data_IF_565797733229
#
_entry.id   IF_565797733229
#
_cell.length_a   1.000
_cell.length_b   1.000
_cell.length_c   1.000
_cell.angle_alpha   90.00
_cell.angle_beta   90.00
_cell.angle_gamma   90.00
#
_symmetry.space_group_name_H-M   'P 1'
#
loop_
_entity.id
_entity.type
_entity.pdbx_description
1 polymer ?
#
# COMPACT_ATOMS: atom_id res chain seq x y z
N UNK A 1 7.03 -23.53 5.33
CA UNK A 1 6.26 -22.04 5.45
C UNK A 1 6.11 -21.34 6.35
N UNK A 2 6.58 -20.13 6.16
CA UNK A 2 6.64 -18.93 7.61
C UNK A 2 5.81 -18.71 8.05
N UNK A 3 5.26 -18.62 9.64
CA UNK A 3 4.68 -18.31 10.21
C UNK A 3 5.16 -17.44 11.45
N UNK A 4 3.71 -16.32 11.93
CA UNK A 4 4.54 -15.71 12.73
C UNK A 4 3.17 -16.26 13.85
N UNK A 5 4.37 -16.58 15.27
CA UNK A 5 4.00 -17.05 16.28
C UNK A 5 3.87 -15.91 17.73
N UNK A 6 2.42 -15.90 17.76
CA UNK A 6 2.50 -14.30 19.19
C UNK A 6 1.78 -15.01 20.29
N UNK A 7 2.31 -14.59 21.10
CA UNK A 7 2.01 -14.81 22.50
C UNK A 7 1.09 -13.63 22.96
N UNK A 8 -0.16 -12.99 22.70
CA UNK A 8 -0.69 -11.89 23.27
C UNK A 8 -0.62 -11.52 24.70
N UNK A 9 -1.52 -10.33 24.86
CA UNK A 9 -1.78 -9.59 25.87
C UNK A 9 -0.75 -8.38 26.68
N UNK A 10 0.82 -8.46 26.12
CA UNK A 10 1.87 -7.72 26.34
C UNK A 10 1.00 -6.09 26.03
N UNK A 11 1.26 -5.36 26.58
CA UNK A 11 0.89 -3.95 26.45
C UNK A 11 2.15 -3.44 25.65
N UNK A 12 2.17 -2.87 24.12
CA UNK A 12 3.15 -2.39 23.66
C UNK A 12 3.63 -1.10 24.44
N UNK A 13 5.05 -0.78 24.26
CA UNK A 13 6.11 0.69 24.86
C UNK A 13 7.28 0.65 24.32
N UNK A 14 7.38 2.42 23.91
CA UNK A 14 7.79 2.59 23.42
C UNK A 14 8.24 3.29 22.20
N UNK A 15 9.15 3.49 21.23
CA UNK A 15 8.79 4.17 19.79
C UNK A 15 9.32 3.26 18.78
N UNK A 16 8.85 3.75 17.48
CA UNK A 16 8.74 2.89 16.49
C UNK A 16 9.26 4.04 15.23
N UNK A 17 9.74 3.88 14.37
CA UNK A 17 10.57 4.68 13.47
C UNK A 17 9.68 4.15 11.79
N UNK A 18 9.23 4.81 11.22
CA UNK A 18 8.08 4.69 9.98
C UNK A 18 9.09 4.26 8.81
N UNK A 19 9.26 3.58 7.98
CA UNK A 19 9.57 3.04 7.09
C UNK A 19 9.18 4.12 5.53
N UNK A 20 9.77 4.41 4.29
CA UNK A 20 9.03 4.55 3.33
C UNK A 20 8.10 4.22 3.03
N UNK A 21 7.26 5.02 2.13
CA UNK A 21 5.69 4.32 2.00
C UNK A 21 5.81 3.91 0.53
N UNK A 22 4.74 2.86 0.67
CA UNK A 22 4.69 1.12 -0.07
C UNK A 22 4.32 1.94 -1.30
N UNK A 23 3.00 2.56 -1.00
CA UNK A 23 2.53 3.14 -2.27
C UNK A 23 3.23 4.52 -3.11
N UNK A 24 3.99 5.49 -2.49
CA UNK A 24 4.73 5.88 -3.01
C UNK A 24 5.79 4.96 -4.19
N UNK A 25 6.37 4.10 -3.60
CA UNK A 25 8.22 3.94 -3.62
C UNK A 25 7.31 2.82 -5.30
N UNK A 26 5.99 2.28 -4.85
CA UNK A 26 6.26 1.01 -6.29
C UNK A 26 5.27 2.10 -7.30
N UNK A 27 5.41 3.46 -7.34
CA UNK A 27 4.76 4.33 -7.97
C UNK A 27 6.30 5.62 -8.74
N UNK A 28 6.97 5.63 -7.77
CA UNK A 28 8.11 6.07 -7.43
C UNK A 28 9.29 5.07 -8.57
N UNK A 29 9.23 4.11 -8.19
CA UNK A 29 10.62 3.60 -8.58
C UNK A 29 10.58 3.47 -10.50
N UNK A 30 9.27 2.46 -10.96
CA UNK A 30 8.95 2.57 -12.38
C UNK A 30 8.85 4.07 -12.99
N UNK A 31 8.58 5.15 -12.31
CA UNK A 31 8.64 6.62 -12.98
C UNK A 31 10.27 6.68 -13.03
N UNK A 32 11.19 6.54 -12.15
CA UNK A 32 12.95 6.72 -12.81
C UNK A 32 13.03 6.22 -14.39
N UNK A 33 12.20 5.06 -14.52
CA UNK A 33 12.57 5.03 -16.52
C UNK A 33 12.30 6.17 -17.24
N UNK A 34 11.69 7.20 -16.87
CA UNK A 34 11.36 8.30 -17.39
C UNK A 34 12.52 9.40 -17.69
N UNK A 35 13.81 9.68 -16.54
CA UNK A 35 14.95 10.04 -16.46
C UNK A 35 15.01 9.93 -17.65
N UNK A 36 16.58 10.81 -17.96
CA UNK A 36 17.44 11.09 -18.95
C UNK A 36 18.64 10.51 -17.85
N UNK A 37 18.97 10.63 -16.42
CA UNK A 37 20.21 10.14 -16.06
C UNK A 37 19.91 9.38 -14.52
N UNK A 38 21.09 9.57 -13.89
CA UNK A 38 20.91 8.90 -12.56
C UNK A 38 20.06 9.29 -11.76
N UNK A 39 18.89 8.34 -10.82
CA UNK A 39 18.41 8.76 -9.83
C UNK A 39 18.55 8.11 -8.84
N UNK A 40 18.72 8.88 -7.62
CA UNK A 40 19.46 8.00 -6.21
C UNK A 40 17.96 8.25 -5.46
N UNK A 41 17.27 6.90 -5.03
CA UNK A 41 15.77 7.62 -4.32
C UNK A 41 16.46 6.54 -2.68
N UNK A 42 16.16 8.12 -2.21
CA UNK A 42 16.33 7.47 -0.24
C UNK A 42 14.61 6.92 0.01
N UNK A 43 14.96 6.89 1.30
CA UNK A 43 13.59 5.88 2.30
C UNK A 43 13.13 4.75 1.80
N UNK A 44 13.79 3.90 0.78
CA UNK A 44 13.27 2.72 0.12
C UNK A 44 12.70 2.04 0.87
N UNK A 45 11.19 1.25 1.01
CA UNK A 45 10.97 0.58 2.60
C UNK A 45 11.32 -0.63 1.37
N UNK A 46 12.28 -1.77 2.40
CA UNK A 46 12.70 -3.43 2.34
C UNK A 46 11.67 -4.24 2.47
N UNK A 47 11.21 -3.89 1.43
CA UNK A 47 9.18 -4.95 0.85
C UNK A 47 9.46 -6.13 0.04
N UNK A 48 8.55 -6.98 -0.38
CA UNK A 48 8.98 -7.76 -1.26
C UNK A 48 8.53 -6.89 -2.87
N UNK A 49 7.09 -5.97 -2.66
CA UNK A 49 6.88 -5.33 -3.69
C UNK A 49 7.94 -4.71 -4.49
N UNK A 50 9.00 -3.73 -3.45
CA UNK A 50 10.00 -3.25 -3.68
C UNK A 50 10.77 -4.01 -4.91
N UNK A 51 11.61 -4.78 -4.19
CA UNK A 51 12.29 -5.89 -4.80
C UNK A 51 11.59 -6.44 -6.16
N UNK A 52 10.72 -6.46 -6.61
CA UNK A 52 9.55 -7.20 -7.86
C UNK A 52 10.33 -5.65 -8.81
N UNK A 53 9.72 -4.50 -8.41
CA UNK A 53 10.16 -3.83 -9.11
C UNK A 53 11.39 -2.99 -9.64
N UNK A 54 12.32 -3.67 -8.40
CA UNK A 54 13.78 -3.37 -9.27
C UNK A 54 14.19 -4.27 -10.13
N UNK A 55 13.64 -5.80 -9.68
CA UNK A 55 14.06 -6.58 -10.95
C UNK A 55 13.29 -6.59 -11.93
N UNK A 56 12.20 -5.75 -12.44
CA UNK A 56 11.63 -5.60 -13.62
C UNK A 56 12.26 -4.34 -14.30
N UNK A 57 13.21 -3.56 -13.46
CA UNK A 57 13.83 -2.67 -13.51
C UNK A 57 15.18 -3.47 -14.39
N UNK A 58 16.06 -4.24 -13.68
CA UNK A 58 16.90 -5.18 -14.08
C UNK A 58 16.76 -5.66 -15.20
N UNK A 59 15.85 -6.07 -15.65
CA UNK A 59 15.04 -7.11 -16.49
C UNK A 59 15.49 -6.23 -17.88
N UNK A 60 14.47 -5.36 -17.65
CA UNK A 60 14.70 -4.28 -19.04
C UNK A 60 15.59 -2.92 -19.48
N UNK A 61 16.91 -3.67 -18.25
CA UNK A 61 17.84 -2.89 -19.16
C UNK A 61 18.51 -1.70 -18.10
N UNK A 62 18.15 -1.88 -16.93
CA UNK A 62 18.31 -0.36 -15.85
C UNK A 62 19.64 -1.15 -15.34
N UNK A 63 20.46 -0.11 -14.85
CA UNK A 63 21.71 -0.42 -13.82
C UNK A 63 20.86 0.31 -12.46
N UNK A 64 20.89 -1.03 -11.64
CA UNK A 64 20.14 -1.12 -10.50
C UNK A 64 21.44 -1.50 -9.48
N UNK A 65 21.06 -0.31 -8.19
CA UNK A 65 22.46 -0.63 -7.30
C UNK A 65 21.84 -0.42 -5.97
N UNK A 66 21.77 -1.10 -4.89
CA UNK A 66 21.83 -1.14 -3.37
C UNK A 66 23.19 0.13 -2.88
N UNK A 67 22.79 1.18 -2.47
CA UNK A 67 23.91 2.21 -1.53
C UNK A 67 24.12 2.10 -0.20
N UNK A 68 22.41 1.81 0.18
CA UNK A 68 22.88 1.10 1.44
C UNK A 68 21.33 0.22 2.10
N UNK A 69 20.83 0.71 2.82
CA UNK A 69 19.74 -0.31 3.16
C UNK A 69 18.16 -0.13 2.62
N UNK A 70 18.03 1.37 2.53
CA UNK A 70 17.02 1.89 2.08
C UNK A 70 17.61 3.17 0.99
N UNK A 71 18.49 3.40 0.63
CA UNK A 71 18.97 4.31 -0.66
C UNK A 71 18.92 3.23 -1.88
N UNK A 72 18.72 3.72 -2.97
CA UNK A 72 19.27 2.86 -4.45
C UNK A 72 19.12 3.51 -5.18
N UNK A 73 20.43 3.60 -6.30
CA UNK A 73 20.87 4.32 -7.28
C UNK A 73 20.21 3.70 -8.42
N UNK A 74 19.74 3.54 -9.39
CA UNK A 74 19.05 3.54 -10.12
C UNK A 74 19.41 4.60 -11.95
N UNK A 75 19.92 4.01 -13.01
CA UNK A 75 20.50 4.14 -14.46
C UNK A 75 19.84 3.84 -15.23
N UNK A 76 18.78 4.77 -15.85
CA UNK A 76 17.50 4.44 -16.83
C UNK A 76 18.29 4.02 -18.07
N UNK A 77 19.72 4.88 -18.21
CA UNK A 77 19.98 5.17 -19.72
C UNK A 77 20.09 3.53 -20.88
N UNK A 78 20.64 2.70 -20.10
CA UNK A 78 20.28 1.27 -20.90
C UNK A 78 19.07 0.43 -21.37
N UNK A 79 17.66 1.24 -20.85
CA UNK A 79 16.97 0.86 -20.79
C UNK A 79 16.55 0.16 -22.24
N UNK A 80 16.09 -1.08 -22.87
CA UNK A 80 15.76 -1.18 -24.56
C UNK A 80 14.21 -2.33 -24.43
N UNK A 81 13.68 -2.67 -23.53
CA UNK A 81 12.91 -3.34 -23.49
C UNK A 81 11.94 -2.93 -22.72
N UNK A 82 10.36 -2.83 -23.38
CA UNK A 82 9.06 -2.16 -23.38
C UNK A 82 8.29 -3.73 -22.62
N UNK A 83 8.92 -4.64 -22.50
CA UNK A 83 8.10 -5.89 -21.98
C UNK A 83 8.40 -6.56 -20.63
N UNK A 84 7.48 -6.47 -19.62
CA UNK A 84 7.31 -6.80 -18.64
C UNK A 84 7.32 -8.21 -18.14
N UNK A 85 7.71 -9.23 -17.69
CA UNK A 85 8.31 -10.17 -17.96
C UNK A 85 6.64 -10.82 -16.88
N UNK A 86 5.74 -11.67 -17.48
CA UNK A 86 4.67 -12.71 -16.68
C UNK A 86 5.17 -13.10 -15.43
N UNK A 87 6.15 -13.84 -15.22
CA UNK A 87 6.69 -14.09 -13.86
C UNK A 87 7.04 -13.72 -12.84
N UNK A 88 7.06 -12.01 -13.01
CA UNK A 88 7.40 -11.13 -12.60
C UNK A 88 6.20 -9.97 -12.09
N UNK A 89 5.30 -9.45 -13.33
CA UNK A 89 4.56 -8.82 -12.87
C UNK A 89 2.84 -9.69 -12.66
N UNK A 90 2.73 -10.89 -12.49
CA UNK A 90 2.10 -11.45 -11.82
C UNK A 90 1.76 -11.65 -10.05
N UNK A 91 3.01 -11.34 -9.31
CA UNK A 91 3.11 -11.49 -8.19
C UNK A 91 2.54 -9.60 -7.86
N UNK A 92 2.76 -8.67 -8.28
CA UNK A 92 2.75 -7.32 -7.92
C UNK A 92 1.42 -6.84 -8.45
N UNK A 93 0.32 -6.03 -8.20
CA UNK A 93 -0.50 -5.42 -9.04
C UNK A 93 0.02 -3.88 -9.20
N UNK A 94 0.88 -3.64 -8.71
CA UNK A 94 1.80 -2.54 -8.81
C UNK A 94 2.34 -1.89 -10.21
N UNK A 95 2.76 -3.44 -11.08
CA UNK A 95 3.12 -3.37 -12.43
C UNK A 95 2.46 -2.89 -13.70
N UNK A 96 1.10 -2.03 -12.80
CA UNK A 96 0.78 -1.95 -14.35
C UNK A 96 1.30 -0.17 -14.58
N UNK A 97 2.00 0.23 -13.29
CA UNK A 97 2.44 1.01 -13.60
C UNK A 97 3.90 1.60 -14.85
N UNK A 98 4.29 0.56 -14.92
CA UNK A 98 5.12 0.05 -15.97
C UNK A 98 4.15 0.44 -17.60
N UNK A 99 2.94 0.16 -17.84
CA UNK A 99 2.37 0.57 -18.93
C UNK A 99 2.68 2.18 -19.13
N UNK A 100 2.54 3.32 -18.29
CA UNK A 100 2.30 4.66 -18.56
C UNK A 100 4.13 5.01 -18.51
N UNK A 101 4.41 4.48 -17.72
CA UNK A 101 6.03 5.01 -17.55
C UNK A 101 6.73 4.35 -19.22
N UNK A 102 6.62 3.27 -19.51
CA UNK A 102 7.21 2.89 -20.97
C UNK A 102 6.28 3.45 -22.16
N UNK A 103 4.93 3.27 -21.93
CA UNK A 103 4.88 4.10 -23.03
C UNK A 103 4.79 5.41 -23.59
N UNK A 104 4.96 6.56 -22.38
CA UNK A 104 5.79 7.97 -22.52
C UNK A 104 6.95 7.93 -22.66
N UNK A 105 8.16 7.07 -22.42
CA UNK A 105 9.52 7.16 -22.59
C UNK A 105 9.27 6.31 -24.10
N UNK A 106 8.98 4.97 -24.35
CA UNK A 106 8.91 4.57 -25.80
C UNK A 106 8.30 4.67 -26.76
N UNK A 107 7.20 4.89 -26.88
CA UNK A 107 5.40 4.39 -27.15
C UNK A 107 5.52 3.44 -27.50
N UNK A 108 5.75 2.37 -26.53
CA UNK A 108 5.03 0.97 -26.44
C UNK A 108 5.37 0.42 -25.05
N UNK A 109 4.30 -0.32 -24.77
CA UNK A 109 4.56 -0.96 -23.77
C UNK A 109 3.94 -2.21 -23.64
N UNK A 110 4.40 -3.71 -23.08
CA UNK A 110 3.77 -4.77 -22.75
C UNK A 110 4.04 -5.16 -21.19
N UNK A 111 2.63 -5.78 -20.89
CA UNK A 111 2.57 -5.86 -19.48
C UNK A 111 1.75 -6.88 -19.39
N UNK A 112 1.72 -8.01 -18.90
CA UNK A 112 1.23 -9.14 -18.24
C UNK A 112 -0.24 -8.51 -17.19
N UNK A 113 -1.72 -8.72 -17.42
CA UNK A 113 -2.52 -8.87 -16.31
C UNK A 113 -1.82 -8.82 -15.21
N UNK A 114 -1.96 -8.77 -14.27
CA UNK A 114 -1.15 -8.46 -12.72
C UNK A 114 -2.16 -9.85 -12.18
N UNK A 115 -1.98 -10.55 -11.56
CA UNK A 115 -2.11 -11.50 -10.41
C UNK A 115 -2.30 -10.36 -8.75
N UNK A 116 -2.94 -10.76 -7.97
CA UNK A 116 -2.77 -9.96 -6.79
C UNK A 116 -3.65 -10.35 -6.23
N UNK A 117 -3.87 -9.41 -4.66
CA UNK A 117 -4.63 -9.78 -3.86
C UNK A 117 -6.59 -9.55 -4.43
N UNK A 118 -7.06 -10.79 -4.56
CA UNK A 118 -8.59 -10.89 -4.15
C UNK A 118 -9.63 -10.19 -3.47
N UNK A 119 -9.33 -9.03 -3.98
CA UNK A 119 -10.38 -7.74 -3.11
C UNK A 119 -11.78 -7.52 -4.07
N UNK A 120 -12.12 -8.51 -5.02
CA UNK A 120 -13.26 -8.10 -5.71
C UNK A 120 -12.37 -7.56 -7.45
N UNK A 121 -13.68 -7.30 -8.26
CA UNK A 121 -12.90 -6.88 -9.35
C UNK A 121 -12.16 -5.57 -9.08
N UNK A 122 -11.36 -5.37 -9.93
CA UNK A 122 -10.18 -4.19 -10.24
C UNK A 122 -10.03 -3.99 -11.51
N UNK A 123 -10.60 -3.66 -12.28
CA UNK A 123 -10.78 -3.24 -13.79
C UNK A 123 -9.69 -2.09 -13.96
N UNK A 124 -9.41 -2.49 -15.25
CA UNK A 124 -7.93 -1.40 -15.48
C UNK A 124 -8.82 -0.35 -16.79
N UNK A 125 -10.13 -0.08 -16.41
CA UNK A 125 -10.86 0.10 -17.47
C UNK A 125 -10.36 2.18 -17.75
N UNK A 126 -10.37 2.57 -16.70
CA UNK A 126 -10.06 3.82 -16.06
C UNK A 126 -8.72 4.23 -16.74
N UNK A 127 -7.53 3.33 -16.34
CA UNK A 127 -6.43 2.81 -17.05
C UNK A 127 -6.41 3.42 -18.91
N UNK A 128 -7.05 1.87 -19.19
CA UNK A 128 -7.22 2.15 -20.69
C UNK A 128 -7.43 2.97 -21.48
N UNK A 129 -9.02 4.17 -20.81
CA UNK A 129 -9.26 4.86 -21.21
C UNK A 129 -8.56 6.12 -21.24
N UNK A 130 -7.40 6.13 -20.12
CA UNK A 130 -6.50 7.48 -19.96
C UNK A 130 -5.44 7.23 -21.35
N UNK A 131 -5.19 5.79 -21.43
CA UNK A 131 -3.86 6.09 -22.80
C UNK A 131 -5.00 6.71 -23.74
N UNK A 132 -5.64 6.01 -24.12
CA UNK A 132 -6.82 5.93 -25.26
C UNK A 132 -7.10 7.55 -25.73
N UNK A 133 -7.30 8.52 -24.51
CA UNK A 133 -7.34 10.07 -24.81
C UNK A 133 -6.33 10.57 -24.94
N UNK A 134 -5.10 9.85 -24.81
CA UNK A 134 -3.86 10.52 -25.27
C UNK A 134 -3.27 10.23 -26.68
N UNK A 135 -3.82 9.17 -27.22
CA UNK A 135 -4.01 8.86 -28.79
C UNK A 135 -3.64 7.43 -28.75
N UNK A 136 -2.85 6.86 -27.36
CA UNK A 136 -2.49 5.35 -27.77
C UNK A 136 -3.68 4.29 -28.44
N UNK A 137 -3.09 3.55 -28.90
CA UNK A 137 -3.75 2.23 -29.17
C UNK A 137 -3.29 0.71 -28.40
N UNK A 138 -4.51 -0.34 -27.58
CA UNK A 138 -4.28 -1.33 -26.99
C UNK A 138 -4.70 -2.66 -27.66
N UNK A 139 -4.37 -3.48 -27.59
CA UNK A 139 -5.21 -5.46 -27.46
C UNK A 139 -4.92 -5.93 -26.13
N UNK A 140 -5.75 -6.34 -25.31
CA UNK A 140 -5.63 -7.63 -24.16
C UNK A 140 -5.70 -8.77 -25.12
N UNK A 141 -4.64 -9.37 -25.32
CA UNK A 141 -4.77 -10.98 -25.40
C UNK A 141 -3.70 -11.90 -24.65
N UNK A 142 -4.18 -13.22 -24.86
CA UNK A 142 -4.01 -14.36 -23.74
C UNK A 142 -3.37 -13.05 -22.33
N UNK A 143 -4.17 -12.64 -21.98
CA UNK A 143 -4.13 -12.25 -20.37
C UNK A 143 -2.95 -10.94 -20.51
N UNK A 144 -2.56 -10.44 -21.45
CA UNK A 144 -1.35 -9.19 -21.92
C UNK A 144 -1.87 -8.16 -22.30
N UNK A 145 -1.71 -6.97 -21.66
CA UNK A 145 -2.36 -5.44 -22.59
C UNK A 145 -0.94 -5.03 -22.77
N UNK A 146 -0.93 -4.80 -24.07
CA UNK A 146 0.03 -4.57 -24.77
C UNK A 146 -0.81 -3.18 -25.94
N UNK A 147 0.63 -1.65 -25.30
CA UNK A 147 0.07 -0.36 -25.14
C UNK A 147 1.09 -0.07 -26.45
N UNK A 148 0.40 1.01 -27.53
CA UNK A 148 1.48 1.86 -28.63
C UNK A 148 0.46 3.06 -28.52
N UNK A 149 1.49 3.76 -29.63
CA UNK A 149 1.16 5.23 -29.91
C UNK A 149 2.51 5.71 -30.58
N UNK A 150 2.12 6.21 -31.80
CA UNK A 150 2.73 7.21 -32.85
C UNK A 150 3.64 8.44 -31.97
N UNK A 151 2.29 9.18 -31.40
CA UNK A 151 2.54 10.23 -30.72
C UNK A 151 1.45 10.25 -29.39
N UNK A 152 2.03 10.34 -28.32
CA UNK A 152 1.14 11.02 -27.33
C UNK A 152 0.90 12.69 -27.01
N UNK A 153 -0.65 12.82 -27.06
CA UNK A 153 -1.15 14.41 -27.08
C UNK A 153 -1.80 14.51 -25.99
N UNK A 154 -1.43 15.61 -25.24
CA UNK A 154 -2.01 15.71 -24.25
C UNK A 154 -3.50 16.59 -24.27
N UNK A 155 -4.25 16.31 -23.46
CA UNK A 155 -5.95 16.26 -23.49
C UNK A 155 -6.93 16.42 -22.32
N UNK A 156 -7.92 17.01 -22.00
CA UNK A 156 -8.57 16.78 -21.07
C UNK A 156 -9.12 15.31 -20.65
N UNK A 157 -9.38 14.59 -19.35
CA UNK A 157 -9.55 13.34 -19.24
C UNK A 157 -9.95 13.68 -17.76
N UNK A 158 -11.63 13.06 -18.07
CA UNK A 158 -12.23 12.88 -16.74
C UNK A 158 -12.66 11.59 -16.36
N UNK A 159 -11.74 11.14 -15.31
CA UNK A 159 -12.20 10.07 -14.36
C UNK A 159 -13.62 9.75 -13.89
N UNK A 160 -14.39 8.46 -14.33
CA UNK A 160 -15.24 8.18 -13.79
C UNK A 160 -15.77 8.06 -12.55
N UNK A 161 -14.68 7.39 -11.56
CA UNK A 161 -14.76 7.12 -10.72
C UNK A 161 -13.23 7.73 -10.28
N UNK A 162 -12.80 8.10 -8.57
CA UNK A 162 -11.91 8.60 -8.32
C UNK A 162 -10.80 7.32 -8.33
N UNK A 163 -9.86 6.93 -8.71
CA UNK A 163 -8.83 5.83 -8.76
C UNK A 163 -7.62 6.27 -9.22
N UNK A 164 -6.68 5.48 -7.79
CA UNK A 164 -5.37 6.17 -7.58
C UNK A 164 -4.35 5.48 -8.53
N UNK A 165 -4.49 4.28 -9.10
CA UNK A 165 -3.89 3.22 -10.09
C UNK A 165 -4.20 4.10 -11.46
N UNK A 166 -5.60 4.54 -12.28
CA UNK A 166 -5.43 5.21 -13.10
C UNK A 166 -4.93 6.93 -13.25
N UNK A 167 -4.90 7.38 -12.18
CA UNK A 167 -4.47 9.12 -11.84
C UNK A 167 -2.76 8.45 -11.76
N UNK A 168 -2.37 7.65 -11.39
CA UNK A 168 -0.65 7.52 -11.43
C UNK A 168 -0.35 7.37 -13.08
N UNK A 169 -1.06 6.18 -13.25
CA UNK A 169 -0.66 6.19 -14.68
C UNK A 169 -0.89 7.11 -15.82
N UNK A 170 -1.67 7.93 -15.57
CA UNK A 170 -2.18 8.82 -16.23
C UNK A 170 -1.38 10.27 -16.44
N UNK A 171 -1.04 10.20 -14.57
CA UNK A 171 0.27 11.21 -14.95
C UNK A 171 1.87 10.35 -15.78
N UNK A 172 1.97 9.40 -15.42
CA UNK A 172 3.01 8.38 -15.99
C UNK A 172 3.26 8.72 -17.17
N UNK A 173 2.16 8.95 -17.88
CA UNK A 173 2.03 8.70 -19.05
C UNK A 173 1.90 10.18 -20.48
N UNK A 174 1.53 11.28 -19.45
CA UNK A 174 1.31 12.17 -19.63
C UNK A 174 2.56 13.75 -19.57
N UNK A 175 3.44 12.88 -19.02
CA UNK A 175 4.52 13.64 -18.73
C UNK A 175 5.53 14.52 -19.63
N UNK A 176 5.60 12.97 -21.11
CA UNK A 176 5.81 13.70 -21.84
C UNK A 176 4.72 14.04 -23.28
N UNK A 177 3.56 13.96 -23.25
CA UNK A 177 2.40 13.89 -24.38
C UNK A 177 2.89 15.40 -24.91
N UNK A 178 2.45 15.88 -25.95
CA UNK A 178 2.60 16.89 -26.72
C UNK A 178 1.78 18.40 -26.05
N UNK A 179 1.71 18.78 -25.61
CA UNK A 179 0.67 19.70 -25.21
C UNK A 179 0.41 19.82 -23.39
N UNK A 180 -1.06 20.16 -23.06
CA UNK A 180 -1.62 20.49 -22.12
C UNK A 180 -1.98 19.19 -21.74
N UNK A 181 -2.25 18.06 -20.56
CA UNK A 181 -3.03 16.99 -19.85
C UNK A 181 -3.79 17.59 -18.81
N UNK A 182 -4.93 17.48 -18.65
CA UNK A 182 -5.93 17.96 -17.46
C UNK A 182 -6.92 16.58 -16.74
N UNK A 183 -6.31 16.13 -15.81
CA UNK A 183 -6.98 14.88 -15.13
C UNK A 183 -8.01 16.29 -14.38
N UNK A 184 -9.25 15.36 -14.58
CA UNK A 184 -10.31 16.01 -13.26
C UNK A 184 -10.91 14.64 -12.82
N UNK A 185 -11.53 14.27 -11.71
CA UNK A 185 -11.85 14.19 -10.46
C UNK A 185 -10.56 12.62 -10.12
N UNK A 186 -9.50 13.45 -10.36
CA UNK A 186 -8.13 12.90 -9.51
C UNK A 186 -7.91 12.00 -8.77
N UNK A 187 -7.75 11.21 -8.03
CA UNK A 187 -7.26 10.71 -6.81
C UNK A 187 -5.96 11.88 -6.03
N UNK A 188 -6.30 11.61 -4.53
CA UNK A 188 -5.65 13.23 -3.62
C UNK A 188 -4.54 12.17 -3.29
N UNK A 189 -4.63 11.07 -3.02
CA UNK A 189 -3.83 10.62 -1.74
C UNK A 189 -2.14 11.38 -1.57
N UNK A 190 -2.04 11.34 -0.61
CA UNK A 190 -0.24 11.62 -0.39
C UNK A 190 1.03 11.13 -1.33
N UNK A 191 0.82 9.70 -1.79
CA UNK A 191 1.43 9.21 -2.70
C UNK A 191 1.30 9.87 -4.04
N UNK A 192 -0.30 10.10 -4.30
CA UNK A 192 -0.11 11.17 -5.53
C UNK A 192 0.57 12.25 -5.79
N UNK A 193 0.70 12.74 -4.75
CA UNK A 193 1.16 14.00 -4.32
C UNK A 193 3.00 14.18 -4.49
N UNK A 194 3.59 12.94 -3.85
CA UNK A 194 4.72 12.63 -3.62
C UNK A 194 5.51 12.07 -4.94
N UNK A 195 4.59 11.32 -5.75
CA UNK A 195 4.77 10.72 -7.73
C UNK A 195 5.26 12.46 -8.07
N UNK A 196 3.97 13.22 -8.37
CA UNK A 196 4.04 14.61 -8.58
C UNK A 196 5.54 15.46 -7.99
N UNK A 197 6.20 15.48 -7.06
CA UNK A 197 6.79 15.83 -6.60
C UNK A 197 7.73 15.55 -7.46
N UNK A 198 8.33 14.01 -7.00
CA UNK A 198 9.52 13.44 -7.77
C UNK A 198 9.58 13.79 -9.43
N UNK A 199 8.38 13.25 -9.91
CA UNK A 199 8.63 13.61 -11.84
C UNK A 199 8.38 15.43 -12.06
N UNK A 200 8.08 16.24 -10.97
CA UNK A 200 8.55 17.55 -10.95
C UNK A 200 10.16 17.87 -10.44
N UNK A 201 10.93 16.43 -9.73
CA UNK A 201 12.04 17.27 -9.41
C UNK A 201 13.08 16.43 -10.34
N UNK A 202 12.62 15.78 -11.52
CA UNK A 202 13.45 15.25 -12.63
C UNK A 202 13.15 15.86 -13.93
N UNK A 203 12.22 17.32 -13.62
CA UNK A 203 12.21 18.08 -14.37
C UNK A 203 10.44 18.36 -14.97
N UNK A 204 9.65 17.52 -15.24
CA UNK A 204 8.50 17.86 -15.04
C UNK A 204 7.79 19.28 -14.79
N UNK A 205 6.57 19.37 -15.71
CA UNK A 205 5.32 20.49 -15.02
C UNK A 205 3.89 20.16 -14.73
N UNK A 206 4.38 19.60 -13.48
CA UNK A 206 2.76 19.08 -12.77
C UNK A 206 2.65 20.46 -11.97
N UNK A 207 1.00 20.84 -11.80
CA UNK A 207 0.24 21.43 -11.50
C UNK A 207 -0.90 21.04 -10.52
N UNK A 208 -1.71 21.22 -9.01
CA UNK A 208 -2.64 20.70 -8.55
C UNK A 208 -2.73 19.40 -8.21
N UNK A 209 -1.55 18.41 -7.95
CA UNK A 209 -1.28 17.26 -7.58
C UNK A 209 -1.99 17.53 -5.99
N UNK A 210 -2.59 16.29 -5.30
CA UNK A 210 -3.03 16.79 -3.88
C UNK A 210 -4.76 17.24 -4.23
N UNK A 211 -5.60 17.73 -5.32
CA UNK A 211 -6.56 18.02 -5.64
C UNK A 211 -7.31 17.36 -6.46
N UNK A 212 -8.35 17.60 -6.91
CA UNK A 212 -9.45 16.82 -8.09
C UNK A 212 -8.62 17.20 -9.44
N UNK A 213 -7.98 18.36 -9.92
CA UNK A 213 -7.43 18.53 -10.89
C UNK A 213 -6.60 18.79 -10.76
N UNK A 214 -5.61 17.88 -11.84
CA UNK A 214 -4.15 17.54 -12.21
C UNK A 214 -4.01 17.98 -13.70
N UNK A 215 -2.85 19.34 -13.69
CA UNK A 215 -2.70 19.57 -14.93
C UNK A 215 -0.76 19.10 -15.26
N UNK A 216 -0.68 18.42 -16.21
CA UNK A 216 0.47 18.01 -16.78
C UNK A 216 1.14 18.40 -17.98
N UNK A 217 1.89 19.30 -17.92
CA UNK A 217 2.53 20.18 -19.33
C UNK A 217 3.82 19.31 -20.11
N UNK A 218 3.46 18.19 -20.80
CA UNK A 218 4.50 17.69 -21.97
C UNK A 218 6.05 18.41 -21.70
N UNK A 219 6.79 17.33 -21.47
CA UNK A 219 8.71 18.01 -21.71
C UNK A 219 8.85 17.28 -22.35
N UNK A 220 10.08 17.70 -22.99
CA UNK A 220 10.86 16.97 -23.85
C UNK A 220 12.08 15.78 -22.88
N UNK A 221 12.88 16.42 -21.88
CA UNK A 221 13.86 15.94 -21.52
C UNK A 221 13.61 16.19 -20.17
N UNK A 222 14.29 14.92 -19.29
CA UNK A 222 14.20 14.77 -17.93
C UNK A 222 15.96 15.04 -17.41
N UNK A 223 16.19 15.35 -16.33
CA UNK A 223 17.08 15.07 -15.73
C UNK A 223 17.55 13.76 -14.77
N UNK A 224 18.40 13.40 -14.16
CA UNK A 224 18.61 12.76 -12.70
C UNK A 224 18.12 13.44 -11.75
N UNK A 225 18.12 13.16 -10.22
CA UNK A 225 17.33 13.64 -9.22
C UNK A 225 18.34 13.05 -7.41
N UNK A 226 18.65 13.34 -6.83
CA UNK A 226 18.31 12.61 -5.75
C UNK A 226 16.52 13.15 -4.97
N UNK A 227 16.16 11.88 -4.22
CA UNK A 227 14.58 12.08 -4.15
C UNK A 227 14.29 11.55 -2.65
N UNK A 228 13.67 11.66 -1.80
CA UNK A 228 13.59 10.70 -0.98
C UNK A 228 11.86 10.38 -0.38
N UNK A 229 11.52 9.27 -0.54
CA UNK A 229 10.05 8.62 -0.47
C UNK A 229 9.44 9.12 0.66
N UNK A 230 8.48 9.85 1.44
CA UNK A 230 7.38 9.65 2.29
C UNK A 230 7.51 8.83 2.90
N UNK A 231 7.02 8.90 4.19
CA UNK A 231 7.14 8.20 5.38
C UNK A 231 5.69 7.32 4.90
N UNK A 232 5.36 5.82 5.47
CA UNK A 232 4.26 5.46 4.78
C UNK A 232 3.01 5.50 5.82
N UNK A 233 2.33 6.18 5.46
CA UNK A 233 1.04 6.36 6.20
C UNK A 233 0.39 5.36 6.99
N UNK A 234 0.45 4.30 6.28
CA UNK A 234 -0.30 2.96 6.66
C UNK A 234 0.11 2.28 7.38
N UNK A 235 1.40 2.15 7.47
CA UNK A 235 2.23 1.51 8.45
C UNK A 235 2.37 2.46 9.81
N UNK A 236 2.43 3.68 9.64
CA UNK A 236 2.10 4.67 10.88
C UNK A 236 0.64 4.36 11.62
N UNK A 237 -0.06 4.28 10.78
CA UNK A 237 -1.55 4.24 11.41
C UNK A 237 -1.69 2.77 12.13
N UNK A 238 -1.07 1.93 11.46
CA UNK A 238 -0.94 0.25 11.87
C UNK A 238 -0.28 -0.03 13.30
N UNK A 239 1.03 0.58 13.46
CA UNK A 239 1.71 1.01 14.73
C UNK A 239 0.70 1.72 15.72
N UNK A 240 0.25 2.45 15.56
CA UNK A 240 -1.09 3.61 16.15
C UNK A 240 -2.30 2.62 16.71
N UNK A 241 -3.12 1.78 15.59
CA UNK A 241 -4.13 1.42 15.81
C UNK A 241 -3.22 -0.04 16.77
N UNK A 242 -2.09 -0.54 17.07
CA UNK A 242 -1.45 -1.73 17.50
C UNK A 242 -1.32 -1.13 19.11
N UNK A 243 -0.85 -0.22 19.27
CA UNK A 243 -0.71 0.49 20.61
C UNK A 243 -1.83 0.72 21.55
N UNK A 244 -3.08 1.33 20.32
CA UNK A 244 -4.57 1.88 21.07
C UNK A 244 -5.19 0.02 21.56
N UNK A 245 -5.10 -0.85 20.83
CA UNK A 245 -5.59 -1.89 20.46
C UNK A 245 -5.08 -3.03 22.00
N UNK A 246 -3.43 -2.74 22.03
CA UNK A 246 -2.61 -3.45 23.64
C UNK A 246 -2.63 -2.76 24.48
N UNK A 247 -3.82 -1.53 24.87
CA UNK A 247 -3.34 -0.28 26.01
C UNK A 247 -2.22 -0.06 25.75
N UNK A 248 -1.39 0.51 25.54
CA UNK A 248 0.14 0.44 24.93
C UNK A 248 0.33 2.15 25.17
N UNK A 249 1.75 2.53 25.29
CA UNK A 249 2.12 3.52 25.04
C UNK A 249 3.35 3.63 23.85
N UNK A 250 2.98 4.42 23.10
CA UNK A 250 4.22 3.89 21.89
C UNK A 250 3.89 5.52 21.21
N UNK A 251 4.84 6.38 20.98
CA UNK A 251 5.50 7.08 20.05
C UNK A 251 5.71 6.60 18.38
N UNK A 252 4.78 6.65 17.87
CA UNK A 252 5.49 6.96 16.09
C UNK A 252 6.18 7.54 15.62
N UNK A 253 7.95 7.17 15.40
CA UNK A 253 8.44 8.83 14.84
C UNK A 253 8.67 8.58 13.48
N UNK A 254 8.68 9.50 12.42
CA UNK A 254 9.50 9.61 11.05
C UNK A 254 8.21 9.40 10.31
N UNK A 255 7.07 10.06 10.66
CA UNK A 255 6.35 10.37 9.68
C UNK A 255 5.59 12.23 9.41
N UNK A 256 4.74 12.15 8.89
CA UNK A 256 4.00 13.59 8.49
C UNK A 256 2.48 13.46 9.51
N UNK A 257 2.02 13.69 10.01
CA UNK A 257 1.06 14.03 11.10
C UNK A 257 -0.07 14.18 10.23
N UNK A 258 0.03 15.12 9.52
CA UNK A 258 -1.14 16.06 8.72
C UNK A 258 -2.39 14.61 7.85
N UNK A 259 -0.96 13.54 7.22
CA UNK A 259 -1.30 12.47 6.29
C UNK A 259 -1.98 11.69 7.59
N UNK A 260 -2.09 11.39 8.54
CA UNK A 260 -3.03 10.64 9.92
C UNK A 260 -3.88 11.14 10.63
N UNK A 261 -4.33 12.27 9.94
CA UNK A 261 -5.66 13.08 10.25
C UNK A 261 -7.11 12.22 10.69
N UNK A 262 -7.46 11.33 9.44
CA UNK A 262 -8.55 10.62 10.16
C UNK A 262 -8.22 9.64 10.51
N UNK A 263 -7.33 8.99 11.03
CA UNK A 263 -6.69 7.78 11.83
C UNK A 263 -6.45 8.36 13.04
N UNK A 264 -5.68 9.53 13.03
CA UNK A 264 -5.91 10.12 14.42
C UNK A 264 -6.93 10.20 15.39
N UNK A 265 -8.18 11.69 14.37
CA UNK A 265 -9.48 11.60 14.86
C UNK A 265 -10.28 10.19 15.35
N UNK A 266 -10.19 9.04 14.73
CA UNK A 266 -10.90 8.21 14.58
C UNK A 266 -10.32 7.60 16.15
N UNK A 267 -9.21 7.41 16.24
CA UNK A 267 -8.63 7.43 17.46
C UNK A 267 -9.06 8.01 18.72
N UNK A 268 -8.67 9.52 18.82
CA UNK A 268 -9.02 10.02 19.81
C UNK A 268 -10.72 9.61 19.81
N UNK A 269 -11.76 9.24 18.99
CA UNK A 269 -12.98 9.26 19.04
C UNK A 269 -13.30 8.12 19.86
N UNK A 270 -13.09 6.78 19.74
CA UNK A 270 -12.84 5.72 20.75
C UNK A 270 -12.22 5.79 21.97
N UNK A 271 -11.39 7.04 22.22
CA UNK A 271 -11.11 7.13 23.18
C UNK A 271 -9.80 6.96 23.39
N UNK A 272 -8.74 6.39 22.45
CA UNK A 272 -7.12 6.74 23.08
C UNK A 272 -6.92 7.70 22.81
N UNK A 273 -5.64 8.75 23.92
CA UNK A 273 -4.39 9.60 23.77
C UNK A 273 -3.77 9.79 22.55
N UNK A 274 -4.00 11.09 21.79
CA UNK A 274 -3.08 11.23 21.03
C UNK A 274 -2.52 12.18 21.08
N UNK A 275 -1.39 12.38 21.21
CA UNK A 275 -0.30 13.75 21.13
C UNK A 275 0.40 13.61 20.41
N UNK A 276 0.05 14.86 19.31
CA UNK A 276 1.11 15.23 17.82
C UNK A 276 2.08 15.72 18.08
N UNK A 277 3.36 16.07 17.39
CA UNK A 277 4.14 16.95 17.62
C UNK A 277 4.95 17.06 15.80
N UNK A 278 5.74 17.82 15.62
CA UNK A 278 6.27 18.15 14.24
C UNK A 278 6.41 16.94 13.03
N UNK A 279 6.65 15.49 13.76
CA UNK A 279 7.16 14.30 12.94
C UNK A 279 7.10 13.33 13.54
N UNK A 280 5.92 12.83 14.73
CA UNK A 280 5.74 12.06 15.40
C UNK A 280 4.43 12.27 16.30
N UNK A 281 3.88 10.73 16.35
CA UNK A 281 2.28 11.18 17.26
C UNK A 281 2.85 10.04 18.52
N UNK A 282 2.31 10.14 19.92
CA UNK A 282 2.56 9.60 20.74
C UNK A 282 0.86 8.80 20.86
N UNK A 283 0.61 7.31 20.75
CA UNK A 283 -0.86 6.65 21.38
C UNK A 283 -0.43 6.13 22.49
N UNK A 284 -1.78 6.73 23.47
CA UNK A 284 -2.15 6.16 24.92
C UNK A 284 -2.95 5.27 24.79
N UNK A 285 -3.07 4.00 24.92
CA UNK A 285 -4.46 3.26 24.66
C UNK A 285 -5.02 3.58 26.39
N UNK A 286 -6.37 3.27 26.01
CA UNK A 286 -7.20 2.98 27.23
C UNK A 286 -7.47 1.85 27.45
N UNK A 287 -8.19 1.86 29.05
CA UNK A 287 -8.33 0.24 29.05
C UNK A 287 -9.80 0.12 29.00
N UNK A 288 -10.50 1.07 28.41
CA UNK A 288 -12.07 0.89 27.48
C UNK A 288 -12.13 1.78 26.62
N UNK A 289 -12.66 1.35 25.26
CA UNK A 289 -13.02 1.55 23.95
C UNK A 289 -14.34 1.95 23.89
N UNK A 290 -14.53 3.14 23.06
CA UNK A 290 -16.11 3.39 22.98
C UNK A 290 -16.26 2.91 21.29
N UNK A 291 -17.32 2.18 21.11
CA UNK A 291 -17.95 2.21 19.27
C UNK A 291 -18.19 3.28 18.82
N UNK A 292 -17.61 3.04 17.17
CA UNK A 292 -17.58 4.15 16.60
C UNK A 292 -18.10 3.72 15.23
N UNK A 293 -19.13 4.55 14.31
CA UNK A 293 -18.87 3.99 13.24
C UNK A 293 -18.16 4.77 12.22
N UNK A 294 -17.76 3.78 11.01
CA UNK A 294 -16.68 3.96 9.93
C UNK A 294 -17.15 4.03 9.02
N UNK A 295 -16.27 4.91 7.95
CA UNK A 295 -17.03 4.90 6.56
C UNK A 295 -15.77 4.78 5.55
N UNK A 296 -15.39 3.92 4.79
CA UNK A 296 -13.71 4.01 4.14
C UNK A 296 -14.42 5.11 2.80
N UNK A 297 -13.38 6.03 2.64
CA UNK A 297 -13.41 6.59 1.53
C UNK A 297 -12.16 7.10 0.69
N UNK A 298 -12.16 7.89 -0.19
CA UNK A 298 -10.85 8.63 -0.93
C UNK A 298 -10.62 9.64 -0.22
N UNK A 299 -9.00 9.82 -0.26
CA UNK A 299 -8.29 10.60 0.65
C UNK A 299 -9.24 12.30 0.26
N UNK A 300 -9.06 12.70 1.72
CA UNK A 300 -8.67 12.59 3.01
C UNK A 300 -9.75 12.09 3.96
N UNK A 301 -10.35 11.22 3.19
CA UNK A 301 -11.29 10.58 4.01
C UNK A 301 -10.54 8.88 4.64
N UNK A 302 -10.96 8.37 5.42
CA UNK A 302 -10.48 7.57 6.11
C UNK A 302 -10.34 5.93 5.08
N UNK A 303 -8.89 5.85 5.18
CA UNK A 303 -7.92 5.03 3.84
C UNK A 303 -8.84 3.64 4.28
N UNK A 304 -9.57 2.47 3.18
CA UNK A 304 -9.48 1.39 3.19
C UNK A 304 -8.42 0.14 3.77
N UNK A 305 -7.19 1.19 3.33
CA UNK A 305 -6.02 0.43 3.99
C UNK A 305 -6.17 0.16 5.21
N UNK A 306 -6.70 1.35 6.20
CA UNK A 306 -6.14 0.81 7.49
C UNK A 306 -7.97 0.45 7.91
N UNK A 307 -9.06 0.25 7.09
CA UNK A 307 -10.30 -0.48 7.37
C UNK A 307 -9.88 -2.33 8.50
N UNK A 308 -9.19 -2.38 8.14
CA UNK A 308 -9.09 -4.22 8.72
C UNK A 308 -8.35 -3.91 9.88
N UNK A 309 -7.20 -3.44 10.22
CA UNK A 309 -6.97 -2.68 11.41
C UNK A 309 -7.42 -2.11 12.57
N UNK A 310 -8.86 -1.44 11.92
CA UNK A 310 -9.19 -0.71 12.77
C UNK A 310 -10.54 -1.34 13.11
N UNK A 311 -11.41 -2.33 12.20
CA UNK A 311 -11.95 -3.48 12.99
C UNK A 311 -11.53 -4.19 13.90
N UNK A 312 -10.13 -4.50 13.99
CA UNK A 312 -9.67 -5.50 15.06
C UNK A 312 -9.70 -4.99 16.44
N UNK A 313 -9.36 -3.80 16.21
CA UNK A 313 -9.40 -2.76 17.16
C UNK A 313 -11.44 -2.70 18.11
N UNK A 314 -11.86 -2.71 16.93
CA UNK A 314 -13.57 -2.38 17.15
C UNK A 314 -13.97 -3.75 17.78
N UNK A 315 -13.53 -4.65 17.95
CA UNK A 315 -13.78 -6.10 18.43
C UNK A 315 -13.74 -5.47 19.78
N UNK A 316 -13.12 -5.08 20.36
CA UNK A 316 -12.41 -4.89 21.38
C UNK A 316 -13.46 -3.85 22.03
N UNK A 317 -14.57 -2.79 21.69
CA UNK A 317 -14.91 -1.36 22.06
C UNK A 317 -16.31 -1.62 22.45
N UNK A 318 -16.70 -1.15 23.55
CA UNK A 318 -17.90 -1.18 24.17
C UNK A 318 -19.10 -1.01 23.13
N UNK A 319 -19.86 -1.62 22.92
CA UNK A 319 -21.40 -1.96 22.20
C UNK A 319 -20.80 -2.16 20.73
N UNK A 320 -21.79 -1.73 19.80
CA UNK A 320 -21.90 -2.03 18.65
C UNK A 320 -21.53 -1.12 17.35
N UNK A 321 -20.18 -0.99 16.51
CA UNK A 321 -19.67 -0.18 15.83
C UNK A 321 -19.98 -0.99 14.29
N UNK A 322 -20.74 0.12 13.26
CA UNK A 322 -20.72 -0.10 12.15
C UNK A 322 -19.81 0.58 11.30
N UNK A 323 -19.43 -0.45 10.38
CA UNK A 323 -18.33 -0.24 9.20
C UNK A 323 -18.42 -0.36 8.04
N UNK A 324 -18.41 0.77 7.00
CA UNK A 324 -19.23 0.09 5.42
C UNK A 324 -17.94 0.73 5.26
N UNK A 325 -17.43 -0.37 3.73
CA UNK A 325 -16.49 -0.52 2.61
C UNK A 325 -17.05 0.24 1.66
N UNK A 326 -16.42 1.53 1.62
CA UNK A 326 -16.95 2.39 0.12
C UNK A 326 -15.71 1.97 -1.09
N UNK A 327 -14.76 1.55 -1.17
CA UNK A 327 -13.83 1.50 -2.33
C UNK A 327 -14.01 -0.21 -2.64
N UNK A 328 -13.71 -1.08 -1.95
CA UNK A 328 -13.68 -2.34 -2.97
C UNK A 328 -14.75 -3.16 -2.33
N UNK A 329 -15.23 -4.25 -3.34
CA UNK A 329 -16.19 -5.02 -3.23
C UNK A 329 -15.77 -6.28 -2.10
N UNK A 330 -15.09 -6.81 -1.87
CA UNK A 330 -14.79 -7.62 -0.94
C UNK A 330 -13.32 -7.81 -0.24
N UNK A 331 -13.43 -6.43 0.62
CA UNK A 331 -12.71 -6.01 1.67
C UNK A 331 -12.70 -6.89 2.89
N UNK A 332 -13.85 -7.55 3.20
CA UNK A 332 -13.70 -8.44 4.73
C UNK A 332 -13.41 -9.43 4.91
N UNK A 333 -12.94 -10.36 3.84
CA UNK A 333 -12.49 -11.47 3.89
C UNK A 333 -11.34 -12.04 5.19
N UNK A 334 -10.77 -10.93 5.75
CA UNK A 334 -10.29 -11.05 7.07
C UNK A 334 -11.45 -11.27 8.30
N UNK A 335 -12.55 -11.48 8.30
CA UNK A 335 -13.71 -11.27 9.39
C UNK A 335 -13.51 -12.32 9.65
N UNK A 336 -13.70 -13.76 8.78
CA UNK A 336 -13.82 -15.27 9.18
C UNK A 336 -12.53 -15.55 10.23
N UNK A 337 -11.55 -14.74 10.25
CA UNK A 337 -10.43 -15.50 10.89
C UNK A 337 -10.44 -14.63 12.06
N UNK A 338 -11.18 -13.50 12.12
CA UNK A 338 -11.14 -12.66 13.37
C UNK A 338 -12.63 -13.68 14.17
N UNK A 339 -13.21 -14.34 13.63
CA UNK A 339 -14.38 -14.97 13.93
C UNK A 339 -14.04 -16.11 14.63
N UNK A 340 -12.89 -16.83 14.02
CA UNK A 340 -12.14 -17.71 14.27
C UNK A 340 -11.38 -17.58 15.85
N UNK A 341 -11.16 -16.03 16.20
CA UNK A 341 -10.67 -15.40 17.18
C UNK A 341 -11.82 -15.22 18.18
N UNK A 342 -12.60 -15.27 18.27
CA UNK A 342 -13.63 -15.16 19.20
C UNK A 342 -14.85 -14.01 18.71
N UNK A 343 -13.75 -13.08 17.62
CA UNK A 343 -14.85 -12.23 17.43
C UNK A 343 -16.13 -11.93 16.54
N UNK A 344 -17.53 -10.94 17.38
CA UNK A 344 -18.59 -11.12 16.80
C UNK A 344 -19.14 -10.05 15.97
N UNK A 345 -18.51 -10.57 14.82
CA UNK A 345 -19.07 -9.76 13.61
C UNK A 345 -19.74 -10.17 12.78
N UNK A 346 -21.10 -9.50 12.35
CA UNK A 346 -21.83 -9.84 10.82
C UNK A 346 -21.65 -8.96 9.64
N UNK A 347 -21.52 -9.59 8.54
CA UNK A 347 -21.17 -8.84 7.33
C UNK A 347 -22.04 -9.16 6.20
N UNK A 348 -22.71 -8.11 5.79
CA UNK A 348 -23.54 -8.18 4.85
C UNK A 348 -23.26 -7.30 3.41
N UNK A 349 -22.77 -7.44 2.15
CA UNK A 349 -22.23 -6.66 1.48
C UNK A 349 -21.12 -5.60 2.07
N UNK A 350 -21.19 -4.84 1.53
CA UNK A 350 -20.11 -3.48 2.09
C UNK A 350 -20.38 -3.27 3.38
N UNK A 351 -21.14 -3.52 4.50
CA UNK A 351 -21.49 -3.13 5.69
C UNK A 351 -20.73 -4.44 7.00
N UNK A 352 -20.45 -4.32 7.44
CA UNK A 352 -19.70 -5.35 8.97
C UNK A 352 -20.61 -4.38 9.71
N UNK A 353 -21.57 -5.10 10.94
CA UNK A 353 -21.63 -4.94 12.30
C UNK A 353 -20.71 -5.74 13.23
N UNK A 354 -20.20 -4.85 14.09
CA UNK A 354 -19.26 -5.47 14.78
C UNK A 354 -19.81 -5.35 16.19
N UNK A 355 -19.95 -6.50 17.21
CA UNK A 355 -20.09 -6.35 18.27
C UNK A 355 -19.02 -6.26 18.94
N UNK A 356 -18.86 -5.44 20.06
CA UNK A 356 -17.68 -5.88 21.45
C UNK A 356 -17.59 -6.88 22.15
N UNK A 357 -16.94 -7.20 22.25
CA UNK A 357 -16.39 -8.34 22.97
C UNK A 357 -15.52 -8.26 24.16
N UNK A 358 -15.39 -8.43 25.23
CA UNK A 358 -14.33 -8.53 26.15
C UNK A 358 -13.40 -9.03 26.15
N UNK A 359 -12.45 -9.98 25.35
CA UNK A 359 -11.39 -10.35 25.08
C UNK A 359 -11.42 -11.38 23.57
N UNK A 360 -10.32 -11.45 22.67
CA UNK A 360 -9.98 -12.35 21.50
C UNK A 360 -9.56 -13.96 22.48
N UNK A 361 -9.48 -14.63 21.94
CA UNK A 361 -8.53 -15.64 21.68
C UNK A 361 -7.41 -16.04 20.87
N UNK A 362 -6.56 -16.93 21.07
CA UNK A 362 -5.65 -17.52 20.48
C UNK A 362 -5.82 -18.23 19.83
N UNK A 363 -5.67 -18.20 18.36
CA UNK A 363 -5.99 -19.03 17.06
C UNK A 363 -5.30 -19.48 16.11
N UNK A 364 -5.14 -20.55 15.13
CA UNK A 364 -4.28 -20.45 13.59
C UNK A 364 -5.37 -19.87 13.20
N UNK A 365 -4.56 -19.01 12.54
CA UNK A 365 -5.06 -18.00 11.14
C UNK A 365 -4.52 -17.52 9.97
N UNK A 366 -5.37 -17.98 8.75
CA UNK A 366 -4.65 -17.40 7.68
C UNK A 366 -4.86 -15.87 7.11
N UNK A 367 -3.46 -15.38 6.83
CA UNK A 367 -3.80 -14.13 6.33
C UNK A 367 -4.22 -14.24 4.20
N UNK A 368 -5.15 -13.95 4.45
CA UNK A 368 -6.12 -14.02 2.91
C UNK A 368 -5.42 -12.24 2.17
N UNK A 369 -5.42 -11.30 2.49
CA UNK A 369 -4.48 -10.13 2.18
C UNK A 369 -3.26 -9.22 2.48
N UNK A 370 -2.63 -7.99 2.16
CA UNK A 370 -1.67 -7.52 3.11
C UNK A 370 -2.05 -6.82 4.26
N UNK A 371 -3.25 -6.12 4.16
CA UNK A 371 -3.74 -5.76 5.56
C UNK A 371 -4.71 -6.18 6.93
N UNK A 372 -5.18 -7.23 6.08
CA UNK A 372 -5.71 -8.99 6.51
C UNK A 372 -4.79 -9.14 7.80
N UNK A 373 -3.87 -9.09 7.57
CA UNK A 373 -2.41 -9.78 7.91
C UNK A 373 -2.23 -8.61 9.01
N UNK A 374 -1.76 -7.77 8.19
CA UNK A 374 -2.01 -6.61 9.84
C UNK A 374 -3.00 -6.31 10.95
N UNK A 375 -4.23 -6.92 10.26
CA UNK A 375 -4.96 -6.84 11.40
C UNK A 375 -5.18 -8.17 12.01
N UNK A 376 -4.74 -8.90 11.58
CA UNK A 376 -4.88 -10.27 12.60
C UNK A 376 -3.75 -10.41 13.33
N UNK A 377 -2.48 -9.38 12.95
CA UNK A 377 -1.51 -9.49 14.56
C UNK A 377 -1.90 -8.48 15.01
N UNK A 378 -3.05 -7.55 15.11
CA UNK A 378 -3.21 -6.77 16.01
C UNK A 378 -4.14 -7.40 17.02
N UNK A 379 -5.10 -8.21 16.59
CA UNK A 379 -5.91 -9.22 17.20
C UNK A 379 -5.07 -10.28 18.41
N UNK A 380 -4.00 -10.85 17.50
CA UNK A 380 -3.07 -11.82 18.10
C UNK A 380 -2.33 -11.48 19.18
N UNK A 381 -2.20 -9.74 19.21
CA UNK A 381 -1.28 -9.28 19.95
C UNK A 381 -2.17 -8.91 21.33
N UNK A 382 -3.83 -8.95 20.86
CA UNK A 382 -4.41 -8.59 21.69
C UNK A 382 -5.37 -9.91 22.70
N UNK A 383 -5.08 -11.02 21.57
CA UNK A 383 -5.70 -12.73 22.32
C UNK A 383 -5.37 -12.38 23.64
N UNK A 384 -5.87 -13.12 24.45
CA UNK A 384 -5.56 -14.22 25.27
C UNK A 384 -5.28 -15.66 24.60
N UNK A 385 -3.77 -16.41 24.98
CA UNK A 385 -2.96 -17.53 24.33
C UNK A 385 -2.15 -17.09 22.82
N UNK A 386 -2.19 -18.22 22.51
CA UNK A 386 -1.00 -18.19 21.35
C UNK A 386 -1.58 -17.98 20.13
N UNK A 387 -1.79 -17.19 19.08
CA UNK A 387 -2.09 -16.85 17.84
C UNK A 387 -0.96 -17.61 17.10
N UNK A 388 -1.20 -18.52 16.01
CA UNK A 388 -0.60 -18.65 14.66
C UNK A 388 -0.86 -18.12 13.49
N UNK A 389 0.24 -17.53 12.87
CA UNK A 389 -0.48 -16.72 11.99
C UNK A 389 0.44 -16.89 10.03
N UNK A 390 -0.47 -18.09 9.28
CA UNK A 390 -0.13 -18.11 8.31
C UNK A 390 -0.03 -17.32 7.42
N UNK A 391 0.87 -17.53 6.18
CA UNK A 391 0.55 -17.05 4.35
C UNK A 391 1.15 -15.82 4.85
N UNK A 392 2.50 -15.42 5.96
CA UNK A 392 2.93 -14.39 6.19
C UNK A 392 3.44 -13.49 5.12
N UNK A 393 3.76 -14.23 3.85
CA UNK A 393 4.57 -13.27 2.56
C UNK A 393 3.33 -12.58 2.40
N UNK A 394 2.24 -12.35 2.46
CA UNK A 394 1.11 -11.47 2.09
C UNK A 394 1.65 -10.08 2.90
N UNK A 395 1.93 -10.29 4.00
CA UNK A 395 2.63 -9.22 4.95
C UNK A 395 3.89 -8.43 4.79
N UNK A 396 4.95 -9.27 4.10
CA UNK A 396 5.87 -9.07 3.99
C UNK A 396 6.22 -8.06 2.51
N UNK A 397 4.99 -8.14 1.99
CA UNK A 397 4.54 -7.40 0.73
C UNK A 397 4.90 -5.76 1.11
N UNK A 398 4.30 -5.27 2.36
CA UNK A 398 4.39 -4.22 2.60
C UNK A 398 4.20 -3.72 3.61
N UNK A 399 4.78 -4.25 4.99
CA UNK A 399 5.37 -4.04 5.82
C UNK A 399 7.13 -4.06 6.10
N UNK A 400 7.71 -3.25 6.50
CA UNK A 400 9.07 -3.76 6.84
C UNK A 400 9.37 -4.59 8.36
N UNK A 401 10.07 -5.19 8.18
CA UNK A 401 10.40 -5.83 9.12
C UNK A 401 9.89 -6.00 10.70
N UNK A 402 8.51 -6.35 10.33
CA UNK A 402 6.92 -5.78 11.39
C UNK A 402 7.34 -6.46 12.71
N UNK A 403 7.81 -7.36 12.22
CA UNK A 403 8.03 -8.96 13.86
C UNK A 403 8.92 -8.29 14.74
N UNK A 404 10.08 -7.75 13.75
CA UNK A 404 11.42 -6.92 14.30
C UNK A 404 10.79 -5.64 15.38
N UNK A 405 10.19 -4.76 14.60
CA UNK A 405 9.81 -3.74 14.93
C UNK A 405 8.40 -3.82 16.25
N UNK A 406 8.25 -4.94 16.33
CA UNK A 406 6.70 -5.06 17.12
C UNK A 406 7.81 -5.74 18.41
N UNK A 407 8.67 -6.47 18.43
CA UNK A 407 9.26 -7.36 19.86
C UNK A 407 10.39 -6.14 20.16
N UNK A 408 10.64 -4.93 19.55
CA UNK A 408 11.44 -3.80 19.57
C UNK A 408 10.44 -3.00 20.88
N UNK A 409 9.22 -3.11 20.42
CA UNK A 409 7.76 -2.39 21.18
C UNK A 409 7.20 -3.23 22.75
N UNK A 410 7.80 -4.92 23.04
CA UNK A 410 7.71 -5.39 24.11
C UNK A 410 6.59 -6.29 23.27
N UNK A 411 6.45 -6.64 22.28
CA UNK A 411 5.52 -7.55 21.53
C UNK A 411 6.46 -9.49 21.71
N UNK A 412 5.66 -10.23 21.95
CA UNK A 412 5.89 -11.40 22.28
C UNK A 412 5.20 -12.35 20.78
N UNK A 413 6.47 -12.12 19.67
CA UNK A 413 6.05 -12.13 18.43
C UNK A 413 7.80 -13.18 17.85
N UNK A 414 7.29 -13.89 17.43
CA UNK A 414 8.65 -14.87 17.01
C UNK A 414 8.09 -14.99 15.43
N UNK A 415 8.99 -15.25 14.35
CA UNK A 415 8.86 -15.90 13.28
C UNK A 415 9.73 -17.07 13.10
N UNK A 416 8.69 -17.92 12.54
CA UNK A 416 9.47 -19.20 12.74
C UNK A 416 9.00 -19.86 11.13
N UNK A 417 10.30 -21.04 11.01
CA UNK A 417 10.05 -21.87 9.22
C UNK A 417 9.51 -23.23 9.67
N UNK A 418 8.56 -23.09 9.38
CA UNK A 418 7.40 -24.84 9.45
C UNK A 418 7.91 -25.34 8.12
N UNK A 419 8.38 -26.91 8.42
CA UNK A 419 7.98 -27.70 6.96
C UNK A 419 6.97 -27.86 6.53
N UNK A 420 6.63 -27.85 5.15
CA UNK A 420 5.36 -28.05 4.36
C UNK A 420 4.87 -29.37 4.58
N UNK A 421 3.63 -29.27 5.02
CA UNK A 421 3.08 -30.15 5.06
C UNK A 421 2.69 -30.97 4.64
N UNK A 422 3.61 -31.46 3.23
CA UNK A 422 3.29 -32.29 1.75
C UNK A 422 4.58 -33.42 2.06
N UNK A 423 5.67 -32.22 3.16
CA UNK A 423 7.07 -33.20 2.96
C UNK A 423 6.43 -34.02 4.18
N UNK A 424 5.52 -33.85 5.57
CA UNK A 424 5.62 -34.38 6.88
C UNK A 424 4.58 -35.68 6.01
N UNK A 425 3.58 -35.75 5.06
CA UNK A 425 3.08 -36.62 4.81
C UNK A 425 3.80 -37.86 3.90
N UNK A 426 5.08 -37.35 3.11
CA UNK A 426 5.84 -38.56 2.37
C UNK A 426 6.58 -39.20 3.54
N UNK A 427 7.16 -38.84 4.60
CA UNK A 427 7.32 -39.43 5.78
C UNK A 427 7.18 -40.66 6.39
N UNK A 428 5.60 -40.53 6.23
CA UNK A 428 4.77 -41.88 7.07
C UNK A 428 4.16 -42.39 5.86
N UNK A 429 4.80 -42.63 4.91
CA UNK A 429 4.19 -43.57 3.79
C UNK A 429 5.79 -44.03 3.45
#
# INVERSE_FOLDING_TARGET
MDKFIINGGKRLRGSVNISGAKNAAVAIIPAVILADDVCVIENVPQINDVTIDLQILRHIGADVRLLDKSTIRIDPKHIKDTVVPYELARHMRASYYFLGTLLSKFNHAKVSMPGGCDLGDRPIDQHLKCFKALGAEYTIEHGIVEISADKLIGTQIYFDKVTVGATINAMLASVKADGLTILENAAKEPHIVDLANFLNSIGANIIGAGTDVIKIRGVKRFKGTHYTIIPDQIEAGTYMIAAAATKGDVTVNGIIPKHLEPITSKLRKVGAIIEERDESVRVIGSDSYERTNLKTMPHPGFPTDMQPQFAALLTLAKGTSILTEGIFDNRFRYVDELRRMGADISVDGKVAVIEGIERLTGAPVKVADLRAGAALIIAGLCADGITEIEEIQHIERGYENMDKKLRELGADIVKRKFPDAVDSIAKIV
#
